data_IF_807397545037
#
_entry.id   IF_807397545037
#
_cell.length_a   1.000
_cell.length_b   1.000
_cell.length_c   1.000
_cell.angle_alpha   90.00
_cell.angle_beta   90.00
_cell.angle_gamma   90.00
#
_symmetry.space_group_name_H-M   'P 1'
#
loop_
_entity.id
_entity.type
_entity.pdbx_description
1 polymer ?
#
# COMPACT_ATOMS: atom_id res chain seq x y z
N UNK A 1 44.49 5.70 36.25
CA UNK A 1 43.96 4.88 34.88
C UNK A 1 43.36 3.79 35.27
N UNK A 2 41.81 3.76 34.84
CA UNK A 2 40.74 2.73 35.34
C UNK A 2 40.67 1.60 34.49
N UNK A 3 41.42 0.62 35.13
CA UNK A 3 41.35 -1.10 33.91
C UNK A 3 39.81 -2.01 33.75
N UNK A 4 39.21 -1.97 32.96
CA UNK A 4 38.11 -2.53 33.05
C UNK A 4 38.14 -4.13 33.67
N UNK A 5 37.56 -4.18 34.25
CA UNK A 5 37.77 -5.69 34.74
C UNK A 5 37.00 -6.89 33.45
N UNK A 6 37.63 -7.85 33.08
CA UNK A 6 36.90 -8.58 31.77
C UNK A 6 35.78 -9.44 32.24
N UNK A 7 35.49 -9.35 33.65
CA UNK A 7 34.38 -9.94 34.06
C UNK A 7 33.08 -9.16 33.49
N UNK A 8 33.58 -7.36 33.58
CA UNK A 8 32.36 -6.74 33.81
C UNK A 8 31.97 -6.67 32.14
N UNK A 9 32.59 -6.71 31.32
CA UNK A 9 32.34 -7.05 29.95
C UNK A 9 31.26 -8.14 29.10
N UNK A 10 32.09 -8.88 29.46
CA UNK A 10 31.14 -10.59 29.54
C UNK A 10 29.80 -10.45 30.59
N UNK A 11 29.81 -10.11 31.34
CA UNK A 11 28.31 -9.91 31.77
C UNK A 11 27.79 -8.80 30.96
N UNK A 12 28.46 -7.58 30.52
CA UNK A 12 27.29 -7.03 29.77
C UNK A 12 27.23 -6.92 28.44
N UNK A 13 27.64 -8.03 27.78
CA UNK A 13 27.20 -8.69 26.08
C UNK A 13 26.30 -9.61 26.43
N UNK A 14 25.86 -10.27 27.64
CA UNK A 14 25.28 -11.55 27.92
C UNK A 14 23.83 -10.57 28.06
N UNK A 15 23.65 -9.70 28.84
CA UNK A 15 22.58 -8.86 29.07
C UNK A 15 22.12 -8.29 28.57
N UNK A 16 22.92 -7.60 27.23
CA UNK A 16 22.64 -7.03 26.02
C UNK A 16 22.02 -8.12 25.18
N UNK A 17 22.98 -9.70 25.06
CA UNK A 17 21.83 -10.50 24.14
C UNK A 17 20.79 -10.84 24.76
N UNK A 18 20.56 -11.39 26.11
CA UNK A 18 19.32 -11.18 26.74
C UNK A 18 18.07 -10.26 26.48
N UNK A 19 18.70 -9.12 26.48
CA UNK A 19 17.34 -8.16 26.13
C UNK A 19 17.65 -8.02 24.13
N UNK A 20 18.23 -8.37 23.68
CA UNK A 20 17.96 -8.10 22.45
C UNK A 20 16.58 -9.72 22.06
N UNK A 21 16.96 -10.26 22.90
CA UNK A 21 16.34 -11.67 22.50
C UNK A 21 14.98 -11.64 23.30
N UNK A 22 14.73 -11.02 24.18
CA UNK A 22 13.18 -10.52 24.63
C UNK A 22 13.28 -9.21 24.08
N UNK A 23 13.47 -8.70 23.48
CA UNK A 23 12.79 -7.53 23.05
C UNK A 23 12.30 -7.95 21.20
N UNK A 24 13.27 -8.96 20.68
CA UNK A 24 12.51 -9.34 19.47
C UNK A 24 11.56 -10.30 19.91
N UNK A 25 11.66 -11.40 20.66
CA UNK A 25 10.33 -12.51 20.66
C UNK A 25 9.27 -11.75 21.25
N UNK A 26 9.57 -10.58 21.93
CA UNK A 26 8.65 -10.10 22.33
C UNK A 26 7.17 -8.95 22.15
N UNK A 27 8.08 -9.13 20.41
CA UNK A 27 7.26 -8.61 19.60
C UNK A 27 5.50 -8.95 19.41
N UNK A 28 5.81 -10.37 19.32
CA UNK A 28 4.21 -11.06 19.66
C UNK A 28 3.30 -11.09 20.37
N UNK A 29 4.00 -10.74 21.61
CA UNK A 29 3.04 -10.18 22.80
C UNK A 29 2.71 -8.49 22.84
N UNK A 30 2.95 -7.80 22.12
CA UNK A 30 2.66 -6.04 21.94
C UNK A 30 1.67 -6.02 21.65
N UNK A 31 0.52 -5.84 22.27
CA UNK A 31 -0.60 -5.25 21.47
C UNK A 31 -0.38 -3.99 20.53
N UNK A 32 0.31 -3.53 20.25
CA UNK A 32 0.79 -2.41 19.22
C UNK A 32 1.05 -2.91 17.64
N UNK A 33 1.80 -4.09 17.70
CA UNK A 33 2.12 -4.79 16.47
C UNK A 33 0.57 -5.15 15.79
N UNK A 34 -0.13 -5.89 16.49
CA UNK A 34 -1.57 -5.67 16.08
C UNK A 34 -2.39 -4.70 15.76
N UNK A 35 -2.19 -3.97 16.41
CA UNK A 35 -2.89 -2.38 16.19
C UNK A 35 -2.06 -1.87 14.32
N UNK A 36 -0.85 -2.46 14.84
CA UNK A 36 -0.46 -2.33 13.12
C UNK A 36 -0.45 -2.89 12.31
N UNK A 37 -0.62 -3.88 12.49
CA UNK A 37 -1.42 -5.31 11.40
C UNK A 37 -2.82 -4.46 11.12
N UNK A 38 -3.21 -4.23 11.74
CA UNK A 38 -4.83 -3.41 11.97
C UNK A 38 -4.72 -2.54 10.90
N UNK A 39 -4.02 -1.70 10.57
CA UNK A 39 -3.80 -0.69 9.72
C UNK A 39 -3.27 -0.64 8.62
N UNK A 40 -2.08 -1.98 8.47
CA UNK A 40 -2.03 -1.91 7.14
C UNK A 40 -2.83 -2.52 6.51
N UNK A 41 -3.85 -3.53 6.92
CA UNK A 41 -4.83 -4.61 6.71
C UNK A 41 -5.68 -3.39 6.14
N UNK A 42 -5.90 -2.44 7.04
CA UNK A 42 -7.50 -1.63 6.66
C UNK A 42 -6.93 -0.60 5.79
N UNK A 43 -5.75 -0.55 5.75
CA UNK A 43 -4.75 0.61 4.67
C UNK A 43 -5.64 0.27 2.68
N UNK A 44 -5.43 -1.07 2.64
CA UNK A 44 -6.31 -1.33 1.25
C UNK A 44 -7.35 -1.37 0.50
N UNK A 45 -8.76 -1.43 1.58
CA UNK A 45 -9.54 -0.96 1.67
C UNK A 45 -10.03 0.38 1.49
N UNK A 46 -9.15 1.14 2.58
CA UNK A 46 -9.30 2.45 2.48
C UNK A 46 -8.80 2.90 1.35
N UNK A 47 -7.65 2.36 1.32
CA UNK A 47 -6.96 2.89 -0.38
C UNK A 47 -8.47 2.91 -1.81
N UNK A 48 -8.79 1.37 -1.94
CA UNK A 48 -9.90 1.93 -2.67
C UNK A 48 -11.10 2.85 -2.51
N UNK A 49 -11.20 2.47 -1.23
CA UNK A 49 -12.43 4.32 -1.11
C UNK A 49 -12.33 5.30 -1.35
N UNK A 50 -10.88 5.74 -1.04
CA UNK A 50 -10.61 7.11 -1.40
C UNK A 50 -10.30 7.37 -2.72
N UNK A 51 -9.71 6.20 -3.21
CA UNK A 51 -9.57 6.32 -4.93
C UNK A 51 -10.34 6.80 -5.79
N UNK A 52 -11.71 5.38 -5.47
CA UNK A 52 -13.19 5.63 -5.95
C UNK A 52 -13.49 7.06 -5.88
N UNK A 53 -13.35 7.65 -4.61
CA UNK A 53 -13.87 9.13 -4.50
C UNK A 53 -13.30 9.81 -5.54
N UNK A 54 -12.12 10.33 -5.44
CA UNK A 54 -11.12 10.70 -5.94
C UNK A 54 -11.25 11.00 -7.25
N UNK A 55 -11.34 9.14 -7.89
CA UNK A 55 -11.47 9.02 -8.99
C UNK A 55 -12.54 9.38 -9.81
N UNK A 56 -14.03 9.50 -9.37
CA UNK A 56 -15.07 9.19 -9.97
C UNK A 56 -15.43 10.71 -9.52
N UNK A 57 -15.06 11.56 -8.63
CA UNK A 57 -15.57 12.92 -8.04
C UNK A 57 -14.75 13.90 -9.31
N UNK A 58 -13.45 13.59 -9.40
CA UNK A 58 -12.70 14.76 -10.39
C UNK A 58 -12.98 14.04 -12.11
N UNK A 59 -13.54 12.62 -12.50
CA UNK A 59 -13.67 12.36 -13.75
C UNK A 59 -14.56 13.27 -14.51
N UNK A 60 -15.64 13.86 -14.00
CA UNK A 60 -16.49 14.73 -14.86
C UNK A 60 -15.55 16.19 -14.85
N UNK A 61 -15.19 16.57 -13.90
CA UNK A 61 -14.67 17.81 -14.24
C UNK A 61 -13.47 18.02 -15.55
N UNK A 62 -12.38 16.85 -15.02
CA UNK A 62 -11.42 16.63 -16.19
C UNK A 62 -12.00 15.96 -17.61
N UNK A 63 -13.08 15.50 -17.57
CA UNK A 63 -13.78 14.43 -18.52
C UNK A 63 -14.15 15.90 -19.37
N UNK A 64 -14.93 17.00 -18.63
CA UNK A 64 -15.49 17.86 -19.46
C UNK A 64 -14.64 19.23 -19.79
N UNK A 65 -13.37 19.29 -19.20
CA UNK A 65 -12.25 19.93 -19.56
C UNK A 65 -11.39 19.52 -20.69
N UNK A 66 -11.42 17.90 -20.83
CA UNK A 66 -10.29 17.50 -21.88
C UNK A 66 -11.39 17.34 -23.37
N UNK A 67 -12.91 17.50 -23.09
CA UNK A 67 -13.52 17.44 -24.31
C UNK A 67 -13.84 18.63 -24.98
N UNK A 68 -13.80 19.80 -23.46
CA UNK A 68 -13.67 21.19 -24.30
C UNK A 68 -12.20 21.61 -25.35
N UNK A 69 -10.87 20.69 -24.80
CA UNK A 69 -9.59 20.77 -25.27
C UNK A 69 -9.78 20.31 -26.42
N UNK A 70 -10.23 18.92 -26.47
CA UNK A 70 -10.15 18.35 -27.98
C UNK A 70 -11.36 19.07 -28.31
N UNK A 71 -12.22 19.34 -28.67
CA UNK A 71 -12.98 19.89 -30.00
C UNK A 71 -12.54 21.47 -30.25
N UNK A 72 -11.73 22.03 -29.23
CA UNK A 72 -10.78 23.37 -29.68
C UNK A 72 -9.94 22.97 -30.58
N UNK A 73 -9.25 21.61 -30.06
CA UNK A 73 -7.94 21.47 -31.02
C UNK A 73 -9.00 20.86 -32.54
N UNK A 74 -9.16 19.71 -32.41
CA UNK A 74 -10.03 19.77 -33.57
C UNK A 74 -11.07 20.20 -34.40
N UNK A 75 -11.74 20.86 -33.92
CA UNK A 75 -13.04 21.88 -34.95
C UNK A 75 -13.31 22.85 -34.38
N UNK A 76 -12.31 23.92 -34.47
CA UNK A 76 -12.81 25.06 -33.92
C UNK A 76 -14.07 26.10 -34.26
N UNK A 77 -14.62 25.47 -34.94
CA UNK A 77 -16.16 25.75 -35.79
C UNK A 77 -17.19 25.37 -34.61
N UNK A 78 -16.81 23.88 -34.12
CA UNK A 78 -17.93 23.45 -33.60
C UNK A 78 -17.47 23.61 -32.11
N UNK A 79 -16.85 24.84 -31.93
CA UNK A 79 -16.78 25.32 -30.40
C UNK A 79 -17.00 26.55 -29.88
N UNK A 80 -17.57 27.19 -31.24
CA UNK A 80 -18.30 28.34 -31.53
C UNK A 80 -19.84 28.00 -31.18
N UNK A 81 -20.30 26.66 -31.55
CA UNK A 81 -21.66 25.95 -31.56
C UNK A 81 -21.88 25.56 -30.25
N UNK A 82 -21.38 24.41 -29.73
CA UNK A 82 -20.89 23.62 -28.43
C UNK A 82 -20.56 23.78 -27.57
N UNK A 83 -19.55 25.27 -27.35
CA UNK A 83 -18.32 26.11 -26.86
C UNK A 83 -19.27 26.26 -25.37
N UNK A 84 -20.67 27.21 -25.65
CA UNK A 84 -21.59 27.88 -24.77
C UNK A 84 -22.18 26.70 -23.83
N UNK A 85 -22.74 25.69 -24.29
CA UNK A 85 -23.31 24.18 -24.02
C UNK A 85 -22.72 24.02 -22.89
N UNK A 86 -21.40 23.37 -23.12
CA UNK A 86 -19.99 22.75 -22.89
C UNK A 86 -19.47 23.79 -21.44
N UNK A 87 -19.23 24.88 -21.50
CA UNK A 87 -18.91 25.88 -20.19
C UNK A 87 -19.83 26.14 -19.66
N UNK A 88 -21.42 25.95 -19.68
CA UNK A 88 -22.63 25.94 -18.46
C UNK A 88 -22.36 24.87 -17.87
N UNK A 89 -22.59 23.39 -18.48
CA UNK A 89 -22.21 22.38 -17.64
C UNK A 89 -21.34 21.82 -17.17
N UNK A 90 -19.93 22.53 -17.10
CA UNK A 90 -18.82 22.65 -16.69
C UNK A 90 -19.15 23.21 -15.61
N UNK A 91 -19.92 24.91 -15.25
CA UNK A 91 -19.97 25.47 -14.67
C UNK A 91 -21.04 24.84 -13.30
N UNK A 92 -22.10 24.19 -14.01
CA UNK A 92 -23.30 24.23 -13.22
C UNK A 92 -22.83 22.17 -12.32
N UNK A 93 -22.20 21.43 -13.15
CA UNK A 93 -21.99 20.47 -12.87
C UNK A 93 -20.28 20.33 -12.37
N UNK A 94 -19.50 20.53 -13.46
CA UNK A 94 -18.14 20.17 -13.37
C UNK A 94 -17.34 20.62 -12.12
N UNK A 95 -17.60 22.10 -11.49
CA UNK A 95 -17.46 23.01 -10.67
C UNK A 95 -17.56 22.32 -9.06
N UNK A 96 -19.31 22.23 -8.88
CA UNK A 96 -19.60 21.93 -7.79
C UNK A 96 -19.22 20.37 -7.40
N UNK A 97 -19.50 19.76 -8.69
CA UNK A 97 -18.80 18.02 -8.05
C UNK A 97 -17.05 18.33 -7.67
N UNK A 98 -16.36 18.98 -8.62
CA UNK A 98 -15.22 19.51 -8.14
C UNK A 98 -14.74 19.97 -6.69
N UNK A 99 -15.22 20.53 -6.73
CA UNK A 99 -15.94 21.32 -5.06
C UNK A 99 -16.40 20.45 -3.85
N UNK A 100 -16.88 19.36 -4.31
CA UNK A 100 -17.07 18.55 -3.25
C UNK A 100 -16.42 17.63 -3.08
N UNK A 101 -15.95 17.26 -3.66
CA UNK A 101 -14.58 16.34 -4.40
C UNK A 101 -13.47 16.49 -3.36
N UNK A 102 -12.85 17.96 -3.58
CA UNK A 102 -11.90 18.52 -2.36
C UNK A 102 -12.74 18.88 -1.14
N UNK A 103 -14.29 18.80 -0.76
CA UNK A 103 -14.16 18.68 0.34
C UNK A 103 -14.84 17.49 1.37
N UNK A 104 -14.84 16.28 0.80
CA UNK A 104 -14.79 14.82 0.69
C UNK A 104 -13.08 14.66 0.71
N UNK A 105 -12.24 15.29 0.20
CA UNK A 105 -10.83 14.84 0.62
C UNK A 105 -10.13 15.56 1.98
N UNK A 106 -11.02 16.63 2.29
CA UNK A 106 -10.36 17.47 3.52
C UNK A 106 -10.70 16.39 4.51
N UNK A 107 -12.18 15.85 4.64
CA UNK A 107 -12.57 14.79 5.23
C UNK A 107 -12.26 13.27 5.51
N UNK A 108 -11.49 12.98 4.29
CA UNK A 108 -10.89 11.77 4.19
C UNK A 108 -9.76 12.06 4.69
N UNK A 109 -9.39 12.74 4.07
CA UNK A 109 -7.60 13.35 4.77
C UNK A 109 -7.74 13.27 6.43
N UNK A 110 -8.33 14.35 7.24
CA UNK A 110 -9.01 13.66 8.82
C UNK A 110 -9.24 12.64 9.27
N UNK A 111 -10.16 11.56 8.44
CA UNK A 111 -10.32 10.31 8.85
C UNK A 111 -8.92 9.92 9.08
N UNK A 112 -7.82 10.15 7.92
CA UNK A 112 -6.64 9.20 8.00
C UNK A 112 -5.63 9.78 9.38
N UNK A 113 -5.62 11.19 9.66
CA UNK A 113 -5.06 11.49 10.47
C UNK A 113 -5.74 10.88 11.83
N UNK A 114 -7.14 10.63 12.01
CA UNK A 114 -7.77 10.16 13.05
C UNK A 114 -6.98 8.52 13.51
N UNK A 115 -6.79 7.96 12.23
CA UNK A 115 -6.82 6.36 12.42
C UNK A 115 -5.06 6.48 12.85
N UNK A 116 -4.35 7.01 12.53
CA UNK A 116 -2.81 7.41 12.50
C UNK A 116 -2.80 7.74 14.18
N UNK A 117 -3.20 8.58 14.43
CA UNK A 117 -3.69 8.83 15.95
C UNK A 117 -4.01 7.67 16.91
N UNK A 118 -5.07 6.86 16.64
CA UNK A 118 -5.26 5.64 16.87
C UNK A 118 -4.65 4.83 16.88
N UNK A 119 -4.28 4.41 15.98
CA UNK A 119 -3.65 2.99 15.85
C UNK A 119 -2.37 2.94 15.47
N UNK A 120 -1.61 4.25 14.90
CA UNK A 120 -0.03 4.39 15.03
C UNK A 120 0.61 5.32 16.40
N UNK A 121 -0.59 6.33 17.24
CA UNK A 121 -0.12 6.73 18.26
C UNK A 121 0.80 8.54 17.86
N UNK A 122 0.44 8.42 16.12
CA UNK A 122 1.11 9.55 15.72
C UNK A 122 -0.35 10.69 15.50
N UNK A 123 0.23 11.88 16.58
CA UNK A 123 -0.60 13.04 16.32
C UNK A 123 -0.18 14.02 15.76
N UNK A 124 -0.97 14.67 14.48
CA UNK A 124 -0.58 15.18 13.35
C UNK A 124 -1.44 16.58 13.55
N UNK A 125 -0.75 17.90 13.19
CA UNK A 125 -1.61 19.27 13.29
C UNK A 125 -2.15 19.87 12.27
N UNK A 126 -3.42 20.27 12.92
CA UNK A 126 -4.04 21.11 11.57
C UNK A 126 -3.68 22.35 11.25
N UNK A 127 -4.14 22.59 10.02
CA UNK A 127 -3.83 24.68 10.25
C UNK A 127 -5.36 25.13 10.89
N UNK A 128 -5.24 26.52 11.17
CA UNK A 128 -6.05 27.59 11.49
C UNK A 128 -7.51 27.58 10.63
N UNK A 129 -8.13 27.53 11.59
CA UNK A 129 -9.35 27.70 11.32
C UNK A 129 -9.81 28.71 10.21
N UNK A 130 -10.68 28.83 9.72
CA UNK A 130 -10.94 29.71 8.25
C UNK A 130 -11.62 30.85 9.51
N UNK A 131 -11.87 32.33 9.22
CA UNK A 131 -12.63 33.21 9.84
C UNK A 131 -13.88 33.55 9.31
N UNK A 132 -14.16 32.81 7.71
CA UNK A 132 -15.56 32.93 7.18
C UNK A 132 -15.84 31.89 6.14
N UNK A 133 -16.53 32.03 5.28
CA UNK A 133 -17.23 31.15 4.14
C UNK A 133 -16.75 31.43 2.85
N UNK A 134 -16.01 32.71 2.71
CA UNK A 134 -15.28 33.05 1.20
C UNK A 134 -13.94 32.63 1.69
N UNK A 135 -13.19 33.08 2.59
CA UNK A 135 -12.35 32.60 2.92
C UNK A 135 -11.69 30.78 3.36
N UNK A 136 -13.17 30.00 3.80
CA UNK A 136 -12.75 28.86 3.58
C UNK A 136 -13.23 27.88 2.16
N UNK A 137 -13.72 28.34 1.64
CA UNK A 137 -14.33 27.80 -0.12
C UNK A 137 -12.70 28.40 -0.74
N UNK A 138 -12.28 30.02 -1.14
CA UNK A 138 -10.90 29.76 -1.34
C UNK A 138 -10.14 29.07 -0.51
N UNK A 139 -9.55 29.02 0.52
CA UNK A 139 -8.57 27.86 0.81
C UNK A 139 -9.06 26.11 0.58
N UNK A 140 -10.48 25.61 1.03
CA UNK A 140 -10.23 24.77 -0.12
C UNK A 140 -9.62 24.63 -1.17
N UNK A 141 -9.93 25.38 -2.04
CA UNK A 141 -9.57 25.18 -3.47
C UNK A 141 -7.92 25.22 -3.80
N UNK A 142 -7.31 26.67 -2.73
CA UNK A 142 -6.33 26.86 -3.44
C UNK A 142 -5.20 26.68 -2.43
N UNK A 143 -5.20 25.96 -1.55
CA UNK A 143 -4.10 25.80 -0.14
C UNK A 143 -3.80 24.64 -0.91
N UNK A 144 -2.53 25.04 -0.34
CA UNK A 144 -1.55 23.45 -0.95
C UNK A 144 -1.69 22.45 -0.10
N UNK A 145 -2.44 22.67 0.97
CA UNK A 145 -2.77 21.06 2.03
C UNK A 145 -4.17 20.45 1.87
N UNK A 146 -4.75 20.42 1.13
CA UNK A 146 -6.02 20.10 0.09
C UNK A 146 -5.29 19.58 -1.06
N UNK A 147 -4.19 19.60 -1.68
CA UNK A 147 -3.79 19.23 -2.99
C UNK A 147 -2.75 18.64 -2.51
N UNK A 148 -2.26 18.53 -1.23
CA UNK A 148 -1.03 17.66 -0.49
C UNK A 148 -2.06 15.94 -0.25
N UNK A 149 -3.50 16.76 0.22
CA UNK A 149 -4.34 15.43 0.91
C UNK A 149 -4.79 14.90 -0.27
N UNK A 150 -5.44 15.31 -1.63
CA UNK A 150 -5.41 14.74 -2.64
C UNK A 150 -4.63 13.67 -2.98
N UNK A 151 -3.08 14.23 -3.00
CA UNK A 151 -2.56 13.54 -3.14
C UNK A 151 -2.05 11.94 -3.02
N UNK A 152 -2.09 12.50 -1.00
CA UNK A 152 -1.90 11.55 -0.09
C UNK A 152 -2.68 10.42 -0.45
N UNK A 153 -4.02 10.75 -0.88
CA UNK A 153 -5.08 9.71 -0.48
C UNK A 153 -4.98 8.72 -1.97
N UNK A 154 -5.03 9.59 -3.41
CA UNK A 154 -4.90 8.55 -4.34
C UNK A 154 -3.40 7.99 -3.92
N UNK A 155 -2.79 8.35 -3.68
CA UNK A 155 -1.40 7.23 -3.30
C UNK A 155 -1.48 6.13 -2.70
N UNK A 156 -2.72 6.30 -1.67
CA UNK A 156 -3.12 5.24 -0.51
C UNK A 156 -3.45 3.61 -0.87
N UNK A 157 -4.11 4.17 -2.11
CA UNK A 157 -4.57 2.50 -2.81
C UNK A 157 -3.27 2.20 -3.30
N UNK A 158 -1.96 2.53 -3.77
CA UNK A 158 -0.70 2.13 -3.92
C UNK A 158 -0.38 1.21 -2.68
N UNK A 159 0.01 2.64 -1.65
CA UNK A 159 0.38 2.00 -0.50
C UNK A 159 -0.23 1.04 0.16
N UNK A 160 -1.77 0.95 0.08
CA UNK A 160 -2.26 0.16 0.76
C UNK A 160 -2.63 -1.47 0.23
N UNK A 161 -2.52 -1.47 -1.33
CA UNK A 161 -2.25 -2.49 -2.06
C UNK A 161 -0.74 -3.28 -1.47
N UNK A 162 0.25 -2.57 -1.77
CA UNK A 162 1.56 -2.96 -1.36
C UNK A 162 1.51 -3.41 0.25
N UNK A 163 0.66 -3.07 1.16
CA UNK A 163 0.86 -3.32 2.73
C UNK A 163 0.14 -4.78 2.66
N UNK A 164 -1.46 -4.73 1.93
CA UNK A 164 -1.77 -5.38 1.81
C UNK A 164 -1.45 -6.99 1.64
N UNK A 165 -0.63 -7.43 0.41
CA UNK A 165 0.44 -7.96 -0.48
C UNK A 165 1.51 -8.29 0.71
N UNK A 166 2.18 -7.73 1.20
CA UNK A 166 3.18 -7.78 2.62
C UNK A 166 2.31 -8.58 3.50
N UNK A 167 1.21 -8.03 4.07
CA UNK A 167 0.83 -8.79 4.81
C UNK A 167 0.48 -10.21 4.84
N UNK A 168 -0.42 -10.38 3.77
CA UNK A 168 -0.72 -11.67 3.44
C UNK A 168 0.45 -12.89 2.49
N UNK A 169 0.73 -12.23 2.13
CA UNK A 169 2.48 -12.74 1.63
C UNK A 169 3.28 -13.33 3.03
N UNK A 170 3.97 -12.40 3.52
CA UNK A 170 4.29 -12.80 5.00
C UNK A 170 3.76 -13.42 6.30
N UNK A 171 2.03 -13.41 6.23
CA UNK A 171 1.21 -14.07 7.26
C UNK A 171 1.21 -15.41 6.49
N UNK A 172 0.73 -15.87 5.23
CA UNK A 172 0.62 -16.87 4.57
C UNK A 172 2.52 -18.11 4.51
N UNK A 173 3.17 -17.29 4.59
CA UNK A 173 4.39 -18.00 4.21
C UNK A 173 5.03 -18.17 5.74
N UNK A 174 4.62 -17.65 6.51
CA UNK A 174 4.79 -17.65 8.02
C UNK A 174 3.82 -18.89 8.82
N UNK A 175 2.60 -19.19 8.34
CA UNK A 175 1.65 -19.98 8.72
C UNK A 175 2.05 -21.78 7.80
N UNK A 176 2.64 -21.53 6.43
CA UNK A 176 2.91 -22.58 5.74
C UNK A 176 4.37 -23.47 6.35
N UNK A 177 5.15 -22.55 6.88
CA UNK A 177 5.86 -23.36 7.61
C UNK A 177 6.13 -23.34 9.26
N UNK A 178 4.90 -22.67 9.88
CA UNK A 178 4.42 -23.43 11.18
C UNK A 178 3.60 -24.37 11.26
N UNK A 179 3.10 -24.63 10.24
CA UNK A 179 1.96 -25.68 9.78
C UNK A 179 2.96 -26.57 9.37
N UNK A 180 3.96 -26.82 8.87
CA UNK A 180 4.88 -28.13 8.45
C UNK A 180 4.78 -29.10 8.97
N UNK A 181 4.68 -29.26 10.19
CA UNK A 181 4.24 -30.79 11.23
C UNK A 181 3.16 -31.56 10.75
N UNK A 182 2.05 -30.33 10.78
CA UNK A 182 0.71 -30.82 10.12
C UNK A 182 0.75 -31.33 8.74
N UNK A 183 1.52 -31.29 7.88
CA UNK A 183 1.52 -30.98 6.60
C UNK A 183 2.58 -32.32 5.47
N UNK A 184 3.86 -32.54 6.51
CA UNK A 184 4.63 -33.47 5.79
C UNK A 184 4.64 -34.74 5.31
N UNK A 185 3.39 -35.47 5.73
CA UNK A 185 3.41 -36.46 4.31
C UNK A 185 2.46 -36.02 3.41
N UNK A 186 2.30 -35.13 3.20
CA UNK A 186 0.95 -34.31 2.08
C UNK A 186 1.41 -33.76 0.82
N UNK A 187 1.84 -34.94 0.04
CA UNK A 187 2.78 -34.87 -1.06
C UNK A 187 2.54 -33.51 -2.02
N UNK A 188 0.86 -33.51 -1.73
CA UNK A 188 0.20 -31.86 -2.66
C UNK A 188 0.62 -30.46 -1.62
N UNK A 189 1.16 -30.67 -0.48
CA UNK A 189 1.32 -29.66 0.37
C UNK A 189 3.18 -29.43 0.79
N UNK A 190 3.46 -28.18 -0.15
CA UNK A 190 4.66 -27.90 -0.44
C UNK A 190 5.06 -26.77 -0.97
N UNK A 191 6.28 -26.70 -1.29
CA UNK A 191 7.13 -25.23 -2.22
C UNK A 191 7.41 -26.11 -3.01
N UNK A 192 6.43 -26.23 -4.43
CA UNK A 192 7.04 -26.67 -5.17
C UNK A 192 7.69 -25.49 -6.43
N UNK A 193 8.39 -25.27 -6.59
CA UNK A 193 9.61 -24.54 -7.67
C UNK A 193 9.42 -25.30 -8.92
N UNK A 194 7.87 -25.30 -9.66
CA UNK A 194 8.00 -25.54 -10.94
C UNK A 194 7.86 -27.17 -11.69
N UNK A 195 7.19 -27.28 -12.06
CA UNK A 195 7.43 -29.03 -13.40
C UNK A 195 8.30 -27.78 -14.24
N UNK A 196 9.25 -29.05 -15.23
CA UNK A 196 10.36 -27.81 -15.51
C UNK A 196 9.57 -27.30 -16.39
N UNK A 197 10.18 -25.43 -17.02
CA UNK A 197 9.82 -24.70 -17.74
C UNK A 197 9.81 -25.09 -19.16
N UNK A 198 8.89 -26.34 -20.10
CA UNK A 198 8.79 -26.71 -21.39
C UNK A 198 8.37 -25.14 -21.85
N UNK A 199 9.73 -24.89 -22.17
CA UNK A 199 9.39 -23.64 -23.43
C UNK A 199 9.81 -23.99 -24.95
N UNK A 200 8.68 -23.91 -25.41
CA UNK A 200 8.34 -24.52 -27.43
C UNK A 200 8.29 -23.32 -28.20
N UNK A 201 9.80 -22.66 -28.34
CA UNK A 201 9.30 -21.18 -29.28
C UNK A 201 9.15 -21.76 -30.49
N UNK A 202 7.67 -21.35 -31.35
CA UNK A 202 6.85 -21.54 -32.77
C UNK A 202 7.87 -20.62 -33.21
N UNK A 203 8.11 -20.91 -34.27
CA UNK A 203 9.22 -19.56 -35.90
C UNK A 203 8.80 -19.49 -36.95
N UNK A 204 7.19 -19.11 -37.13
CA UNK A 204 6.74 -19.16 -38.10
C UNK A 204 6.55 -17.85 -38.86
N UNK A 205 7.52 -18.19 -40.39
CA UNK A 205 7.93 -16.61 -41.32
C UNK A 205 6.90 -17.29 -42.14
N UNK A 206 6.69 -15.95 -42.43
CA UNK A 206 4.95 -15.99 -43.89
C UNK A 206 5.59 -14.66 -44.46
N UNK A 207 5.78 -14.95 -45.80
CA UNK A 207 6.26 -13.62 -46.39
C UNK A 207 5.66 -14.20 -48.20
N UNK A 208 4.53 -13.63 -48.82
CA UNK A 208 3.80 -13.78 -50.33
C UNK A 208 3.82 -15.03 -51.06
N UNK A 209 3.32 -15.83 -50.19
CA UNK A 209 2.91 -17.25 -51.08
C UNK A 209 4.01 -19.09 -50.17
N UNK A 210 5.07 -18.07 -49.65
CA UNK A 210 5.67 -19.20 -48.72
C UNK A 210 6.20 -19.23 -47.34
N UNK A 211 5.71 -20.44 -46.85
CA UNK A 211 5.60 -20.40 -45.14
C UNK A 211 6.87 -21.34 -44.87
N UNK A 212 7.86 -20.69 -44.03
CA UNK A 212 8.71 -21.11 -43.35
C UNK A 212 8.55 -21.85 -41.80
N UNK A 213 8.13 -22.69 -41.81
CA UNK A 213 7.55 -23.24 -40.39
C UNK A 213 8.76 -24.11 -39.91
N UNK A 214 9.70 -24.04 -38.53
CA UNK A 214 10.63 -24.51 -37.47
C UNK A 214 9.59 -25.35 -36.74
N UNK A 215 9.98 -26.09 -37.06
CA UNK A 215 9.25 -27.48 -35.83
C UNK A 215 9.52 -27.08 -34.44
N UNK A 216 8.81 -27.06 -33.72
CA UNK A 216 8.54 -26.68 -32.18
C UNK A 216 9.74 -27.58 -31.70
N UNK A 217 10.87 -27.08 -31.57
CA UNK A 217 12.01 -27.97 -30.35
C UNK A 217 11.54 -27.42 -28.93
N UNK A 218 11.22 -28.43 -28.38
CA UNK A 218 11.04 -28.81 -27.04
C UNK A 218 12.60 -28.60 -26.35
N UNK A 219 12.46 -27.41 -25.97
CA UNK A 219 13.10 -26.85 -24.63
C UNK A 219 13.59 -27.58 -23.14
N UNK A 220 13.57 -28.15 -22.68
CA UNK A 220 13.18 -28.74 -21.18
C UNK A 220 14.49 -27.87 -20.54
N UNK A 221 14.28 -27.37 -19.66
CA UNK A 221 15.57 -26.98 -18.32
C UNK A 221 14.84 -28.08 -17.65
N UNK A 222 16.20 -29.29 -17.96
CA UNK A 222 15.34 -31.02 -16.78
C UNK A 222 16.15 -31.06 -15.55
N UNK A 223 17.00 -29.75 -15.12
CA UNK A 223 17.27 -29.38 -13.87
C UNK A 223 16.44 -28.41 -13.31
N UNK A 224 15.10 -28.67 -12.97
CA UNK A 224 13.84 -28.39 -12.43
C UNK A 224 14.26 -28.54 -10.35
N UNK A 225 15.36 -29.06 -9.98
CA UNK A 225 15.40 -29.81 -8.66
C UNK A 225 16.24 -28.63 -8.15
N UNK A 226 15.75 -26.88 -8.51
CA UNK A 226 15.61 -26.04 -7.55
C UNK A 226 14.86 -26.16 -5.91
N UNK A 227 15.37 -27.04 -5.25
CA UNK A 227 15.15 -27.33 -4.05
C UNK A 227 13.85 -27.64 -3.76
N UNK A 228 13.13 -28.91 -3.87
CA UNK A 228 12.12 -29.42 -3.64
C UNK A 228 12.54 -29.18 -2.06
N UNK A 229 11.45 -28.81 -1.13
CA UNK A 229 11.68 -28.46 0.42
C UNK A 229 10.98 -29.80 0.89
N UNK A 230 10.95 -31.21 0.21
CA UNK A 230 9.87 -31.55 0.80
C UNK A 230 10.56 -32.67 1.73
N UNK A 231 9.37 -32.21 2.74
CA UNK A 231 10.09 -32.80 4.74
C UNK A 231 9.15 -34.55 4.15
N UNK A 232 9.65 -35.32 4.58
CA UNK A 232 9.81 -36.37 4.08
C UNK A 232 9.16 -36.97 5.93
N UNK A 233 10.01 -36.42 6.50
CA UNK A 233 10.29 -36.92 7.74
C UNK A 233 9.62 -36.00 9.17
N UNK A 234 9.17 -36.13 10.25
CA UNK A 234 8.59 -35.84 11.38
C UNK A 234 10.02 -34.67 12.11
N UNK A 235 10.99 -34.87 12.22
CA UNK A 235 11.97 -34.01 12.75
C UNK A 235 12.06 -32.89 11.78
N UNK A 236 12.43 -33.38 10.55
CA UNK A 236 12.25 -32.36 9.84
C UNK A 236 11.67 -30.58 9.77
N UNK A 237 10.50 -31.76 9.69
CA UNK A 237 9.21 -31.06 9.88
C UNK A 237 9.20 -29.63 10.89
N UNK A 238 9.60 -30.50 11.88
CA UNK A 238 9.85 -29.86 13.09
C UNK A 238 10.91 -28.69 12.91
N UNK A 239 12.04 -28.68 12.88
CA UNK A 239 12.65 -28.26 12.18
C UNK A 239 12.60 -26.71 11.42
N UNK A 240 11.54 -26.92 10.50
CA UNK A 240 10.89 -26.05 9.31
C UNK A 240 10.11 -25.42 10.50
N UNK A 241 9.51 -26.10 11.27
CA UNK A 241 8.39 -25.36 12.05
C UNK A 241 9.22 -24.34 12.96
N UNK A 242 10.04 -24.69 13.59
CA UNK A 242 11.23 -23.84 14.70
C UNK A 242 11.46 -22.42 14.03
N UNK A 243 11.86 -23.22 12.73
CA UNK A 243 12.50 -22.01 11.62
C UNK A 243 11.45 -21.22 11.01
N UNK A 244 10.21 -21.49 11.04
CA UNK A 244 8.71 -20.70 10.63
C UNK A 244 8.43 -19.92 11.94
N UNK A 245 8.78 -19.89 13.00
CA UNK A 245 8.69 -19.14 14.25
C UNK A 245 9.27 -18.31 14.53
N UNK A 246 10.55 -18.49 13.64
CA UNK A 246 11.65 -17.32 13.90
C UNK A 246 11.28 -16.63 12.86
N UNK A 247 11.17 -16.62 11.56
CA UNK A 247 10.40 -16.03 10.38
C UNK A 247 9.33 -14.81 10.40
N UNK A 248 8.41 -15.80 11.12
CA UNK A 248 7.32 -15.20 11.59
C UNK A 248 7.43 -13.76 12.65
N UNK A 249 8.46 -14.41 13.69
CA UNK A 249 9.05 -12.79 14.41
C UNK A 249 9.43 -11.60 13.84
N UNK A 250 10.40 -12.25 12.55
CA UNK A 250 11.47 -10.88 11.43
C UNK A 250 10.05 -10.47 10.78
N UNK A 251 8.92 -11.51 10.08
CA UNK A 251 7.96 -10.73 9.55
C UNK A 251 7.27 -9.80 10.54
N UNK A 252 6.61 -9.70 11.80
CA UNK A 252 6.27 -8.97 12.69
C UNK A 252 7.43 -7.89 12.65
N UNK A 253 8.09 -7.78 12.90
CA UNK A 253 9.25 -6.34 12.69
C UNK A 253 8.79 -6.20 11.59
N UNK A 254 8.95 -6.42 10.74
CA UNK A 254 8.70 -6.00 9.02
C UNK A 254 7.31 -5.18 8.75
N UNK A 255 6.48 -5.64 9.75
CA UNK A 255 4.94 -4.69 9.70
C UNK A 255 4.74 -3.93 10.64
N UNK A 256 5.80 -3.91 11.61
CA UNK A 256 6.20 -2.61 12.93
C UNK A 256 6.92 -1.34 11.95
N UNK A 257 8.11 -1.96 11.26
CA UNK A 257 8.64 -0.90 10.57
C UNK A 257 7.83 -0.13 9.20
N UNK A 258 6.84 -1.12 8.58
CA UNK A 258 6.04 -0.72 7.35
C UNK A 258 5.23 0.59 7.81
N UNK A 259 4.53 -0.22 9.08
CA UNK A 259 3.47 0.93 10.10
C UNK A 259 4.01 2.15 10.60
N UNK A 260 5.32 1.57 11.11
CA UNK A 260 6.51 3.21 11.04
C UNK A 260 6.16 4.02 10.13
N UNK A 261 6.55 3.82 8.84
CA UNK A 261 7.23 4.39 7.34
C UNK A 261 5.54 4.48 7.33
N UNK A 262 4.18 4.96 7.35
CA UNK A 262 2.93 4.78 7.03
C UNK A 262 3.36 5.58 7.68
N UNK A 263 3.21 5.74 9.20
CA UNK A 263 2.60 7.03 10.30
C UNK A 263 3.44 7.87 9.54
N UNK A 264 5.08 7.64 9.44
CA UNK A 264 5.76 8.90 9.29
C UNK A 264 5.65 9.82 7.80
N UNK A 265 4.81 8.90 6.76
CA UNK A 265 4.63 9.12 5.45
C UNK A 265 3.27 10.24 5.61
N UNK A 266 2.34 9.52 6.54
CA UNK A 266 1.05 10.14 6.73
C UNK A 266 1.48 11.33 7.11
N UNK A 267 2.50 12.09 8.43
CA UNK A 267 2.64 13.58 9.39
C UNK A 267 3.06 13.93 7.76
N UNK A 268 4.16 13.57 7.66
CA UNK A 268 4.94 14.31 6.30
C UNK A 268 3.78 15.29 5.09
N UNK A 269 3.21 14.55 4.62
CA UNK A 269 2.07 14.50 3.50
C UNK A 269 0.63 15.85 4.60
N UNK A 270 0.25 15.05 5.58
CA UNK A 270 -1.01 15.66 6.27
C UNK A 270 -1.04 16.95 7.39
N UNK A 271 0.76 17.18 7.66
CA UNK A 271 0.81 18.19 8.59
C UNK A 271 0.48 19.24 8.48
N UNK A 272 -0.34 19.78 9.35
CA UNK A 272 -1.16 21.31 8.94
C UNK A 272 -2.09 21.55 7.64
N UNK A 273 -2.68 20.23 7.63
CA UNK A 273 -3.99 20.29 7.30
C UNK A 273 -5.21 20.81 7.06
N UNK A 274 -6.11 20.88 6.49
CA UNK A 274 -7.26 21.64 6.70
C UNK A 274 -8.04 20.72 8.24
N UNK A 275 -8.78 21.47 8.65
CA UNK A 275 -9.62 21.10 9.87
C UNK A 275 -10.54 19.78 9.02
N UNK A 276 -11.70 19.02 10.07
CA UNK A 276 -12.69 18.45 9.79
C UNK A 276 -14.00 19.30 9.50
N UNK A 277 -14.79 19.84 8.65
CA UNK A 277 -15.89 20.45 8.71
C UNK A 277 -16.87 19.71 9.88
N UNK A 278 -16.44 18.20 10.11
CA UNK A 278 -17.76 17.53 10.61
C UNK A 278 -17.36 17.67 11.94
N UNK A 279 -15.82 17.35 12.29
CA UNK A 279 -15.57 16.99 13.70
C UNK A 279 -15.55 18.49 14.39
N UNK A 280 -14.63 19.51 13.24
CA UNK A 280 -13.61 20.99 13.92
C UNK A 280 -14.71 21.74 13.18
N UNK A 281 -16.38 22.03 13.08
CA UNK A 281 -17.15 22.88 12.50
C UNK A 281 -16.58 24.27 12.71
N UNK A 282 -15.99 24.89 11.40
CA UNK A 282 -15.65 26.22 11.17
C UNK A 282 -16.36 26.96 12.37
N UNK A 283 -15.97 27.73 13.63
CA UNK A 283 -16.73 29.23 13.62
C UNK A 283 -17.27 29.85 12.61
N UNK A 284 -18.21 29.88 12.02
CA UNK A 284 -19.25 30.76 10.78
C UNK A 284 -20.15 31.53 11.50
#
# INVERSE_FOLDING_TARGET
MSTSSPLSTAGTALERARAVIRWFIGVAARKRTYTNMGYLFLSFPLGIGYFTVLVTGFAIPFGLLFALIQIARNDPVALLIAGIPIALVIVCLGIPVAFCTLVASIELSALERRLADRLLGTDISTADQATGLREWATRVVTDRSTWKGVGYLFSKFVIGTVSFIVLVLGGTVTYALIAAPLHYQNQLVGIHLGDPIEFVPELTYQHDGWIIDIAPITLSIADGELISLYVDSLPTALAVSAFGVVVGLVVLHLFNAAAWLLARYTNLLLRNAQPSIVSEPPEL
#
